data_IF_409691118272
#
_entry.id   IF_409691118272
#
_cell.length_a   1.000
_cell.length_b   1.000
_cell.length_c   1.000
_cell.angle_alpha   90.00
_cell.angle_beta   90.00
_cell.angle_gamma   90.00
#
_symmetry.space_group_name_H-M   'P 1'
#
loop_
_entity.id
_entity.type
_entity.pdbx_description
1 polymer ?
#
# COMPACT_ATOMS: atom_id res chain seq x y z
N UNK A 1 -22.75 -2.12 53.65
CA UNK A 1 -21.37 -3.10 53.40
C UNK A 1 -21.28 -3.90 52.64
N UNK A 2 -21.00 -3.35 51.28
CA UNK A 2 -21.17 -3.84 49.69
C UNK A 2 -20.10 -4.10 49.36
N UNK A 3 -19.63 -5.64 49.07
CA UNK A 3 -18.28 -5.84 49.00
C UNK A 3 -18.10 -5.86 47.25
N UNK A 4 -16.63 -5.49 47.16
CA UNK A 4 -15.96 -5.67 45.91
C UNK A 4 -16.43 -6.07 44.62
N UNK A 5 -15.98 -5.89 43.67
CA UNK A 5 -15.58 -6.14 42.49
C UNK A 5 -14.24 -5.49 41.83
N UNK A 6 -13.20 -6.42 42.04
CA UNK A 6 -11.88 -5.53 41.35
C UNK A 6 -11.81 -6.86 40.28
N UNK A 7 -11.94 -6.15 38.77
CA UNK A 7 -11.67 -6.11 37.69
C UNK A 7 -10.34 -6.81 37.38
N UNK A 8 -10.05 -8.07 37.73
CA UNK A 8 -8.47 -8.87 37.05
C UNK A 8 -8.80 -8.26 35.50
N UNK A 9 -8.32 -7.75 35.06
CA UNK A 9 -7.39 -7.53 33.86
C UNK A 9 -6.35 -8.76 33.38
N UNK A 10 -6.98 -9.94 33.12
CA UNK A 10 -6.82 -11.01 32.41
C UNK A 10 -6.53 -11.07 30.91
N UNK A 11 -4.93 -11.26 30.45
CA UNK A 11 -4.72 -11.66 29.37
C UNK A 11 -4.61 -11.18 28.08
N UNK A 12 -4.11 -10.44 27.36
CA UNK A 12 -3.64 -10.77 25.87
C UNK A 12 -2.06 -10.58 25.45
N UNK A 13 -1.12 -11.91 26.04
CA UNK A 13 0.09 -11.70 25.91
C UNK A 13 0.03 -12.37 24.53
N UNK A 14 0.27 -11.43 23.52
CA UNK A 14 0.68 -11.77 22.26
C UNK A 14 2.24 -12.37 22.07
N UNK A 15 2.31 -13.88 21.81
CA UNK A 15 3.64 -14.20 21.92
C UNK A 15 4.43 -14.32 20.50
N UNK A 16 4.63 -13.26 20.12
CA UNK A 16 5.72 -13.04 19.08
C UNK A 16 7.01 -13.91 19.48
N UNK A 17 7.12 -15.13 19.14
CA UNK A 17 8.07 -16.20 18.99
C UNK A 17 8.72 -15.81 17.79
N UNK A 18 9.77 -14.40 18.05
CA UNK A 18 10.65 -14.53 16.96
C UNK A 18 11.70 -14.84 17.42
N UNK A 19 12.37 -15.99 17.32
CA UNK A 19 13.74 -17.07 17.86
C UNK A 19 14.66 -16.00 16.60
N UNK A 20 15.10 -14.68 17.60
CA UNK A 20 16.51 -13.94 16.87
C UNK A 20 17.42 -14.62 17.82
N UNK A 21 17.80 -15.72 17.67
CA UNK A 21 19.68 -16.27 18.31
C UNK A 21 20.13 -15.18 18.13
N UNK A 22 20.19 -13.81 18.50
CA UNK A 22 21.08 -12.72 18.61
C UNK A 22 22.58 -12.92 19.48
N UNK A 23 23.47 -13.64 18.87
CA UNK A 23 25.00 -13.39 19.12
C UNK A 23 25.26 -11.66 19.54
N UNK A 24 25.32 -11.60 21.18
CA UNK A 24 25.75 -10.39 21.19
C UNK A 24 26.89 -9.91 21.09
N UNK A 25 27.87 -9.88 19.83
CA UNK A 25 28.34 -9.27 19.53
C UNK A 25 28.24 -7.42 19.62
N UNK A 26 29.29 -6.86 20.46
CA UNK A 26 28.80 -5.25 20.96
C UNK A 26 29.31 -4.83 19.55
N UNK A 27 27.71 -4.50 18.30
CA UNK A 27 27.49 -3.33 17.61
C UNK A 27 26.31 -2.55 18.63
N UNK A 28 25.78 -1.30 18.03
CA UNK A 28 24.87 -0.84 18.91
C UNK A 28 23.71 -1.96 18.19
N UNK A 29 22.41 -1.95 18.96
CA UNK A 29 21.36 -2.47 18.55
C UNK A 29 20.95 -1.75 16.82
N UNK A 30 21.18 -2.61 16.01
CA UNK A 30 20.12 -1.93 14.71
C UNK A 30 18.55 -1.44 15.23
N UNK A 31 18.34 -0.40 14.95
CA UNK A 31 17.09 -0.02 14.63
C UNK A 31 16.16 -0.91 14.04
N UNK A 32 14.98 -0.91 14.46
CA UNK A 32 13.76 -1.82 13.87
C UNK A 32 13.56 -1.87 12.23
N UNK A 33 13.55 -0.30 12.08
CA UNK A 33 13.65 -0.26 10.09
C UNK A 33 15.03 -0.43 9.48
N UNK A 34 16.58 -0.65 10.26
CA UNK A 34 17.64 -0.63 9.45
C UNK A 34 17.47 -2.02 9.66
N UNK A 35 17.04 -2.76 10.53
CA UNK A 35 16.76 -4.49 10.48
C UNK A 35 15.98 -5.01 9.28
N UNK A 36 14.60 -4.69 9.15
CA UNK A 36 13.95 -4.84 7.86
C UNK A 36 14.71 -4.21 6.95
N UNK A 37 15.32 -3.13 6.85
CA UNK A 37 15.91 -2.58 5.36
C UNK A 37 16.83 -3.29 5.02
N UNK A 38 17.64 -4.39 5.87
CA UNK A 38 18.53 -5.61 4.91
C UNK A 38 17.48 -6.29 4.45
N UNK A 39 16.33 -6.81 4.52
CA UNK A 39 15.34 -7.57 3.97
C UNK A 39 15.13 -7.36 2.76
N UNK A 40 15.53 -5.91 2.20
CA UNK A 40 15.56 -5.68 0.76
C UNK A 40 16.02 -5.91 0.13
N UNK A 41 17.50 -6.50 0.25
CA UNK A 41 18.07 -7.63 -0.54
C UNK A 41 17.51 -8.61 -0.27
N UNK A 42 16.87 -9.43 0.20
CA UNK A 42 16.54 -10.87 0.40
C UNK A 42 16.00 -11.73 -0.94
N UNK A 43 16.49 -13.14 -1.07
CA UNK A 43 16.50 -13.77 -2.61
C UNK A 43 14.92 -13.57 -3.16
N UNK A 44 13.93 -13.81 -2.24
CA UNK A 44 12.40 -14.01 -2.44
C UNK A 44 12.34 -12.28 -2.09
N UNK A 45 11.18 -12.75 -3.56
CA UNK A 45 10.75 -11.05 -4.04
C UNK A 45 9.45 -10.97 -2.89
N UNK A 46 8.99 -11.79 -2.55
CA UNK A 46 7.51 -11.78 -1.22
C UNK A 46 8.12 -11.31 0.13
N UNK A 47 9.61 -11.63 0.41
CA UNK A 47 10.19 -11.25 1.55
C UNK A 47 10.31 -9.39 1.42
N UNK A 48 10.87 -9.48 -0.01
CA UNK A 48 11.43 -7.78 -0.09
C UNK A 48 9.90 -6.99 0.04
N UNK A 49 9.08 -7.67 -0.88
CA UNK A 49 7.52 -6.61 -0.93
C UNK A 49 7.13 -6.47 0.69
N UNK A 50 7.57 -7.48 1.33
CA UNK A 50 6.54 -7.63 2.79
C UNK A 50 7.98 -6.94 3.48
N UNK A 51 9.04 -6.51 3.40
CA UNK A 51 9.77 -5.91 4.18
C UNK A 51 9.66 -4.42 3.85
N UNK A 52 9.56 -3.80 2.33
CA UNK A 52 9.21 -2.93 2.14
C UNK A 52 8.09 -1.97 2.15
N UNK A 53 6.46 -3.03 2.21
CA UNK A 53 5.62 -2.15 2.77
C UNK A 53 5.27 -2.09 4.20
N UNK A 54 6.19 -3.14 5.39
CA UNK A 54 6.26 -2.57 6.77
C UNK A 54 6.92 -1.75 6.38
N UNK A 55 8.64 -1.43 6.25
CA UNK A 55 8.98 -0.02 6.30
C UNK A 55 8.27 1.28 6.43
N UNK A 56 7.67 1.04 5.23
CA UNK A 56 7.00 1.86 4.84
C UNK A 56 5.77 2.93 6.33
N UNK A 57 5.78 1.78 6.89
CA UNK A 57 4.93 2.37 8.05
C UNK A 57 5.56 2.31 9.53
N UNK A 58 6.91 2.47 9.45
CA UNK A 58 7.62 2.62 10.53
C UNK A 58 8.55 3.67 10.59
N UNK A 59 8.70 4.62 11.46
CA UNK A 59 10.14 5.21 11.76
C UNK A 59 11.09 5.23 11.17
N UNK A 60 11.51 5.72 9.75
CA UNK A 60 12.93 5.23 9.24
C UNK A 60 13.85 5.90 9.92
N UNK A 61 14.82 4.76 10.14
CA UNK A 61 16.19 5.86 10.37
C UNK A 61 17.09 6.23 8.86
N UNK A 62 17.98 6.82 8.98
CA UNK A 62 18.48 7.62 7.99
C UNK A 62 19.25 6.32 7.22
N UNK A 63 20.07 5.25 8.12
CA UNK A 63 20.64 4.41 7.03
C UNK A 63 19.60 3.30 6.19
N UNK A 64 18.23 3.41 7.08
CA UNK A 64 17.36 2.56 6.59
C UNK A 64 16.71 3.86 5.65
N UNK A 65 16.51 4.93 5.07
CA UNK A 65 16.45 5.44 4.18
C UNK A 65 17.43 5.70 3.06
N UNK A 66 18.16 5.69 3.45
CA UNK A 66 19.59 5.41 2.73
C UNK A 66 19.43 4.26 1.29
N UNK A 67 19.35 3.50 2.60
CA UNK A 67 19.63 1.62 2.16
C UNK A 67 17.78 1.52 1.03
N UNK A 68 16.69 2.08 1.27
CA UNK A 68 15.39 2.40 0.71
C UNK A 68 15.73 2.98 -0.58
N UNK A 69 16.58 4.46 -0.87
CA UNK A 69 16.47 5.26 -2.16
C UNK A 69 17.46 4.41 -2.86
N UNK A 70 18.91 3.68 -2.92
CA UNK A 70 19.67 3.21 -2.89
C UNK A 70 18.81 1.67 -3.74
N UNK A 71 17.78 0.83 -3.13
CA UNK A 71 17.47 0.03 -3.57
C UNK A 71 16.32 0.22 -4.61
N UNK A 72 15.75 1.41 -4.66
CA UNK A 72 14.42 2.47 -5.16
C UNK A 72 15.29 2.96 -6.46
N UNK A 73 16.59 3.22 -6.84
CA UNK A 73 16.98 3.44 -7.95
C UNK A 73 17.85 2.34 -8.64
N UNK A 74 18.45 1.03 -8.17
CA UNK A 74 19.15 0.33 -8.88
C UNK A 74 17.94 -1.15 -8.72
N UNK A 75 16.56 -1.06 -8.10
CA UNK A 75 16.03 -2.58 -8.85
C UNK A 75 15.84 -2.61 -10.31
N UNK A 76 15.99 -3.64 -10.62
CA UNK A 76 15.76 -4.19 -11.95
C UNK A 76 13.78 -4.23 -12.21
N UNK A 77 13.28 -4.89 -11.30
CA UNK A 77 11.81 -5.79 -10.74
C UNK A 77 11.07 -4.25 -10.69
N UNK A 78 9.85 -4.24 -11.37
CA UNK A 78 9.40 -2.45 -11.02
C UNK A 78 8.31 -2.45 -10.20
N UNK A 79 7.94 -3.92 -9.91
CA UNK A 79 7.41 -3.88 -8.60
C UNK A 79 8.22 -3.53 -7.29
N UNK A 80 9.66 -3.75 -7.22
CA UNK A 80 10.55 -3.67 -6.03
C UNK A 80 10.47 -2.15 -6.23
N UNK A 81 10.67 -1.34 -7.32
CA UNK A 81 11.05 -0.05 -7.58
C UNK A 81 9.68 0.70 -6.87
N UNK A 82 8.38 -0.22 -7.14
CA UNK A 82 7.28 0.82 -6.84
C UNK A 82 6.69 0.58 -5.70
N UNK A 83 7.01 -0.53 -4.85
CA UNK A 83 7.08 -0.50 -3.90
C UNK A 83 8.01 0.19 -3.05
N UNK A 84 9.74 0.31 -3.06
CA UNK A 84 10.24 1.16 -2.54
C UNK A 84 10.18 2.67 -2.52
N UNK A 85 9.97 3.22 -3.75
CA UNK A 85 9.22 4.66 -3.96
C UNK A 85 8.05 5.07 -3.26
N UNK A 86 7.16 4.13 -3.08
CA UNK A 86 6.02 4.59 -2.13
C UNK A 86 6.48 4.01 -0.84
N UNK A 87 7.05 3.39 0.01
CA UNK A 87 7.98 3.94 1.26
C UNK A 87 8.53 5.09 1.06
N UNK A 88 9.37 5.33 0.66
CA UNK A 88 9.90 6.60 -0.20
C UNK A 88 8.71 8.21 0.54
N UNK A 89 7.73 7.62 -0.42
CA UNK A 89 6.79 9.05 -0.60
C UNK A 89 6.21 8.72 0.42
N UNK A 90 5.89 7.50 1.34
CA UNK A 90 5.29 7.66 2.73
C UNK A 90 5.87 8.16 3.51
N UNK A 91 7.30 7.77 3.84
CA UNK A 91 8.48 7.99 5.33
C UNK A 91 9.08 9.72 4.83
N UNK A 92 9.13 9.68 3.68
CA UNK A 92 9.62 11.44 3.65
C UNK A 92 8.67 12.60 3.27
N UNK A 93 7.51 12.21 2.69
CA UNK A 93 6.64 13.29 2.17
C UNK A 93 7.20 13.81 1.40
N UNK A 94 8.38 13.68 0.57
CA UNK A 94 8.19 14.71 -0.76
C UNK A 94 7.71 14.29 -2.14
N UNK A 95 8.09 15.48 -2.27
CA UNK A 95 6.90 15.75 -3.77
C UNK A 95 7.68 15.13 -5.11
N UNK A 96 8.73 14.71 -4.93
CA UNK A 96 9.77 13.71 -6.03
C UNK A 96 9.84 12.33 -5.50
N UNK A 97 9.47 12.09 -4.37
CA UNK A 97 9.29 10.64 -4.60
C UNK A 97 7.95 10.37 -4.88
N UNK A 98 6.88 11.01 -4.55
CA UNK A 98 5.35 10.81 -5.02
C UNK A 98 5.53 10.82 -6.66
N UNK A 99 6.00 11.82 -7.11
CA UNK A 99 6.05 11.91 -8.86
C UNK A 99 6.87 10.56 -9.62
N UNK A 100 7.95 10.00 -8.57
CA UNK A 100 8.85 8.97 -9.07
C UNK A 100 7.39 8.12 -9.22
N UNK A 101 6.69 7.82 -7.70
CA UNK A 101 5.52 6.61 -8.01
C UNK A 101 4.71 6.46 -8.71
N UNK A 102 4.54 7.70 -8.65
CA UNK A 102 3.04 7.61 -10.03
C UNK A 102 3.77 7.82 -11.12
N UNK A 103 4.72 8.30 -11.91
CA UNK A 103 5.74 7.61 -13.11
C UNK A 103 5.81 5.82 -12.99
N UNK A 104 6.68 5.55 -12.15
CA UNK A 104 6.46 3.89 -12.49
C UNK A 104 5.33 3.50 -12.10
N UNK A 105 4.21 4.10 -11.57
CA UNK A 105 2.64 3.08 -11.38
C UNK A 105 1.72 3.39 -13.01
N UNK A 106 2.17 4.27 -13.04
CA UNK A 106 1.27 4.65 -14.59
C UNK A 106 2.75 4.27 -16.00
N UNK A 107 3.55 3.37 -15.65
CA UNK A 107 4.51 3.50 -16.95
C UNK A 107 4.31 2.07 -17.44
N UNK A 108 3.37 0.92 -17.00
CA UNK A 108 3.06 -0.40 -16.98
C UNK A 108 1.48 -0.78 -17.09
N UNK A 109 0.44 -0.97 -17.80
CA UNK A 109 -0.63 -1.41 -17.87
C UNK A 109 -0.78 -2.71 -16.94
N UNK A 110 -0.20 -3.73 -16.79
CA UNK A 110 -0.06 -4.66 -16.10
C UNK A 110 0.56 -4.60 -14.48
N UNK A 111 0.94 -3.82 -14.12
CA UNK A 111 1.36 -3.26 -13.34
C UNK A 111 0.69 -3.46 -11.72
N UNK A 112 -0.12 -2.89 -12.03
CA UNK A 112 -1.40 -3.15 -11.02
C UNK A 112 -1.80 -4.65 -10.54
N UNK A 113 -1.81 -5.59 -12.02
CA UNK A 113 -2.04 -6.65 -11.56
C UNK A 113 -1.42 -7.32 -10.99
N UNK A 114 0.31 -7.43 -11.19
CA UNK A 114 1.39 -7.74 -10.97
C UNK A 114 1.67 -7.63 -9.60
N UNK A 115 1.60 -6.51 -8.89
CA UNK A 115 1.36 -5.87 -7.08
C UNK A 115 0.32 -6.30 -6.86
N UNK A 116 -0.59 -7.14 -7.58
CA UNK A 116 -2.24 -7.62 -6.63
C UNK A 116 -1.41 -9.02 -6.24
N UNK A 117 -0.99 -9.89 -7.27
CA UNK A 117 -0.73 -10.99 -7.06
C UNK A 117 0.95 -11.11 -6.47
N UNK A 118 1.44 -10.12 -6.47
CA UNK A 118 2.62 -10.25 -5.39
C UNK A 118 1.81 -10.30 -3.92
N UNK A 119 1.21 -9.20 -3.89
CA UNK A 119 0.43 -9.02 -2.33
C UNK A 119 -0.24 -10.27 -1.98
N UNK A 120 -0.82 -11.05 -2.95
CA UNK A 120 -1.47 -12.24 -2.27
C UNK A 120 -0.52 -13.30 -2.21
N UNK A 121 0.80 -13.26 -2.89
CA UNK A 121 2.05 -14.18 -2.67
C UNK A 121 2.82 -13.84 -1.28
N UNK A 122 3.09 -12.50 -1.10
CA UNK A 122 2.94 -12.08 0.79
C UNK A 122 2.17 -12.72 1.47
N UNK A 123 1.08 -13.74 1.35
CA UNK A 123 0.65 -13.98 2.04
C UNK A 123 -0.67 -13.12 3.19
N UNK A 124 -0.31 -11.64 2.00
CA UNK A 124 -2.20 -11.08 2.55
C UNK A 124 -3.54 -11.47 2.02
N UNK A 125 -4.60 -10.75 2.70
CA UNK A 125 -5.94 -11.40 2.77
C UNK A 125 -6.26 -10.95 1.17
N UNK A 126 -6.59 -11.85 0.60
CA UNK A 126 -7.87 -11.54 -0.67
C UNK A 126 -8.41 -10.53 -0.59
N UNK A 127 -8.70 -9.76 -1.82
CA UNK A 127 -9.70 -8.30 -1.28
C UNK A 127 -9.67 -7.58 -0.51
N UNK A 128 -7.68 -7.76 0.16
CA UNK A 128 -7.24 -6.44 1.35
C UNK A 128 -6.37 -5.57 -0.16
N UNK A 129 -6.72 -4.55 -0.73
CA UNK A 129 -6.18 -3.69 -1.60
C UNK A 129 -4.41 -3.34 -1.30
N UNK A 130 -3.77 -3.60 -2.31
CA UNK A 130 -2.13 -3.41 -1.92
C UNK A 130 -1.72 -2.18 -1.13
N UNK A 131 -0.83 -2.48 -0.39
CA UNK A 131 -0.58 -0.47 0.35
C UNK A 131 -0.35 0.55 -0.78
N UNK A 132 0.40 -0.06 -1.59
CA UNK A 132 0.86 1.11 -2.68
C UNK A 132 -0.18 1.67 -3.68
N UNK A 133 -1.16 0.86 -3.89
CA UNK A 133 -2.82 0.48 -4.70
C UNK A 133 -3.64 1.98 -3.93
N UNK A 134 -3.47 1.86 -2.22
CA UNK A 134 -4.22 2.70 -1.35
C UNK A 134 -3.58 3.98 -1.52
N UNK A 135 -2.39 3.80 -1.59
CA UNK A 135 -1.49 5.76 -1.61
C UNK A 135 -1.69 5.91 -2.96
N UNK A 136 -2.01 5.05 -4.33
CA UNK A 136 -2.52 5.76 -5.18
C UNK A 136 -4.23 6.16 -4.92
N UNK A 137 -4.81 5.60 -4.44
CA UNK A 137 -6.01 6.22 -4.09
C UNK A 137 -6.36 7.26 -2.76
N UNK A 138 -5.53 7.19 -2.26
CA UNK A 138 -4.52 8.87 -1.62
C UNK A 138 -4.66 10.03 -2.09
N UNK A 139 -3.43 9.88 -3.45
CA UNK A 139 -3.52 11.19 -3.61
C UNK A 139 -4.15 11.06 -5.32
N UNK A 140 -4.83 10.35 -5.66
CA UNK A 140 -6.18 10.76 -6.32
C UNK A 140 -7.43 11.44 -5.94
N UNK A 141 -7.78 11.70 -4.73
CA UNK A 141 -8.24 13.01 -3.74
C UNK A 141 -7.50 14.22 -4.65
N UNK A 142 -6.41 14.39 -4.57
CA UNK A 142 -6.00 15.84 -5.22
C UNK A 142 -5.68 15.66 -6.55
N UNK A 143 -5.15 14.77 -7.39
CA UNK A 143 -4.04 14.54 -8.42
C UNK A 143 -4.76 13.83 -9.22
N UNK A 144 -4.81 14.63 -10.45
CA UNK A 144 -5.53 13.88 -11.71
C UNK A 144 -4.63 12.84 -12.36
N UNK A 145 -3.34 12.87 -12.09
CA UNK A 145 -2.65 11.40 -13.14
C UNK A 145 -2.68 10.93 -11.99
N UNK A 146 -2.68 11.15 -10.68
CA UNK A 146 -3.47 9.32 -9.88
C UNK A 146 -4.55 8.86 -10.28
N UNK A 147 -5.72 10.24 -10.27
CA UNK A 147 -6.78 9.51 -10.23
C UNK A 147 -7.52 8.97 -12.25
N UNK A 148 -6.68 9.00 -12.88
CA UNK A 148 -6.76 8.27 -14.03
C UNK A 148 -5.91 7.24 -13.75
N UNK A 149 -4.60 7.05 -13.47
CA UNK A 149 -4.34 6.05 -12.99
C UNK A 149 -4.95 4.90 -12.19
N UNK A 150 -5.72 5.20 -11.21
CA UNK A 150 -6.77 4.59 -10.53
C UNK A 150 -7.64 4.49 -11.49
N UNK A 151 -8.60 5.27 -12.42
CA UNK A 151 -9.55 4.97 -13.11
C UNK A 151 -9.27 3.71 -14.14
N UNK A 152 -7.78 4.30 -14.77
CA UNK A 152 -7.63 3.13 -15.87
C UNK A 152 -7.58 1.28 -15.10
N UNK A 153 -7.24 1.14 -13.77
CA UNK A 153 -7.02 0.19 -13.40
C UNK A 153 -8.70 -0.77 -12.92
N UNK A 154 -9.92 -0.21 -13.46
CA UNK A 154 -11.09 -0.22 -12.97
C UNK A 154 -11.53 -1.85 -14.23
N UNK A 155 -10.80 -1.15 -15.83
CA UNK A 155 -11.14 -1.81 -17.06
C UNK A 155 -10.63 -3.48 -16.63
N UNK A 156 -9.45 -3.73 -15.92
CA UNK A 156 -9.13 -4.58 -16.09
C UNK A 156 -9.18 -5.91 -14.44
N UNK A 157 -9.70 -5.42 -14.02
CA UNK A 157 -10.68 -5.95 -12.13
C UNK A 157 -11.84 -6.48 -12.72
N UNK A 158 -11.35 -7.59 -12.30
CA UNK A 158 -12.57 -8.78 -11.76
C UNK A 158 -12.48 -8.88 -10.14
N UNK A 159 -13.50 -9.76 -9.85
CA UNK A 159 -13.68 -10.62 -8.29
C UNK A 159 -13.74 -9.63 -7.47
N UNK A 160 -12.74 -10.57 -5.72
CA UNK A 160 -13.15 -9.17 -4.91
C UNK A 160 -11.79 -7.76 -5.10
N UNK A 161 -10.87 -8.37 -5.42
CA UNK A 161 -9.58 -7.07 -5.63
C UNK A 161 -10.55 -5.98 -6.39
N UNK A 162 -11.28 -6.01 -7.27
CA UNK A 162 -12.10 -5.34 -7.75
C UNK A 162 -12.53 -4.19 -7.23
N UNK A 163 -13.46 -5.20 -6.37
CA UNK A 163 -14.58 -4.82 -5.22
C UNK A 163 -14.18 -3.37 -4.13
N UNK A 164 -12.89 -3.65 -3.73
CA UNK A 164 -11.71 -2.60 -3.25
C UNK A 164 -11.54 -1.24 -4.13
N UNK A 165 -11.26 -1.64 -5.41
CA UNK A 165 -10.95 -0.56 -6.03
C UNK A 165 -12.38 0.29 -6.80
N UNK A 166 -13.39 -0.54 -6.64
CA UNK A 166 -14.39 0.37 -6.64
C UNK A 166 -14.86 1.25 -5.85
N UNK A 167 -14.74 0.37 -4.89
CA UNK A 167 -15.11 1.03 -3.20
C UNK A 167 -14.19 1.94 -3.27
N UNK A 168 -12.78 2.75 -3.19
CA UNK A 168 -11.99 3.55 -3.63
C UNK A 168 -12.97 4.53 -5.07
N UNK A 169 -12.74 4.38 -6.17
CA UNK A 169 -13.42 5.62 -6.67
C UNK A 169 -14.97 5.83 -6.50
N UNK A 170 -15.79 5.11 -5.87
CA UNK A 170 -16.76 5.42 -5.48
C UNK A 170 -17.08 6.44 -4.08
N UNK A 171 -15.99 6.32 -3.08
CA UNK A 171 -16.14 6.97 -2.01
C UNK A 171 -15.34 8.59 -2.78
N UNK A 172 -14.20 8.43 -3.87
CA UNK A 172 -13.87 9.54 -4.31
C UNK A 172 -14.97 10.51 -5.02
N UNK A 173 -15.91 9.68 -5.97
CA UNK A 173 -17.13 10.20 -6.62
C UNK A 173 -17.91 10.83 -5.51
N UNK A 174 -18.41 10.09 -4.75
CA UNK A 174 -19.24 10.79 -3.70
C UNK A 174 -19.06 12.11 -3.38
N UNK A 175 -17.63 12.67 -3.38
CA UNK A 175 -16.71 13.71 -2.42
C UNK A 175 -16.38 14.89 -3.77
N UNK A 176 -16.18 14.44 -5.08
CA UNK A 176 -15.66 14.99 -5.88
C UNK A 176 -16.47 14.74 -7.47
N UNK A 177 -17.65 14.51 -7.56
CA UNK A 177 -18.16 14.08 -8.86
C UNK A 177 -18.01 14.74 -10.21
N UNK A 178 -17.92 15.83 -10.05
CA UNK A 178 -17.94 16.41 -11.60
C UNK A 178 -16.13 16.28 -12.19
N UNK A 179 -15.76 16.03 -10.90
CA UNK A 179 -13.58 15.75 -11.51
C UNK A 179 -13.67 14.39 -11.63
N UNK A 180 -14.00 13.53 -10.90
CA UNK A 180 -14.19 11.81 -11.11
C UNK A 180 -15.01 11.49 -12.63
N UNK A 181 -16.03 12.76 -12.63
CA UNK A 181 -16.39 12.05 -14.37
C UNK A 181 -15.61 12.64 -14.98
N UNK A 182 -15.43 13.81 -14.93
CA UNK A 182 -14.48 14.31 -16.12
C UNK A 182 -13.21 13.62 -17.00
N UNK A 183 -12.50 13.42 -15.59
CA UNK A 183 -11.43 12.23 -15.47
C UNK A 183 -11.32 10.89 -16.58
N UNK A 184 -12.86 10.65 -15.83
CA UNK A 184 -13.34 9.00 -16.61
C UNK A 184 -13.73 9.53 -18.01
N UNK A 185 -14.41 10.20 -17.97
CA UNK A 185 -14.44 10.29 -19.53
C UNK A 185 -13.12 10.43 -20.51
N UNK A 186 -12.13 11.55 -20.25
CA UNK A 186 -10.59 11.88 -20.58
C UNK A 186 -9.95 10.29 -20.37
N UNK A 187 -10.00 9.51 -19.36
CA UNK A 187 -9.67 8.37 -19.49
C UNK A 187 -10.19 7.28 -20.68
N UNK A 188 -11.54 7.03 -21.17
CA UNK A 188 -12.60 6.55 -21.76
C UNK A 188 -13.25 5.62 -20.59
N UNK A 189 -13.19 5.50 -19.28
CA UNK A 189 -13.53 4.92 -18.42
C UNK A 189 -15.48 5.03 -18.83
N UNK A 190 -16.07 3.90 -18.72
CA UNK A 190 -17.50 4.53 -18.47
C UNK A 190 -17.94 4.30 -17.15
N UNK A 191 -18.35 5.27 -15.54
CA UNK A 191 -18.76 4.71 -14.21
C UNK A 191 -19.88 3.74 -14.36
N UNK A 192 -21.02 3.95 -15.18
CA UNK A 192 -21.72 3.18 -15.31
C UNK A 192 -21.69 1.94 -15.63
N UNK A 193 -20.58 1.23 -16.50
CA UNK A 193 -20.44 0.28 -16.32
C UNK A 193 -19.48 -0.84 -14.89
N UNK A 194 -19.27 -0.22 -14.15
CA UNK A 194 -18.21 -0.76 -12.78
C UNK A 194 -19.37 -0.46 -11.49
N UNK A 195 -20.27 -0.18 -12.07
CA UNK A 195 -21.50 0.01 -10.51
C UNK A 195 -20.94 1.33 -9.74
N UNK A 196 -20.30 2.03 -10.61
CA UNK A 196 -20.43 3.72 -9.54
C UNK A 196 -21.03 4.49 -9.25
N UNK A 197 -22.05 4.43 -7.96
CA UNK A 197 -23.37 5.18 -7.94
C UNK A 197 -22.95 6.45 -7.19
N UNK A 198 -23.97 7.67 -7.53
CA UNK A 198 -23.93 8.58 -6.81
C UNK A 198 -25.27 7.96 -5.47
N UNK A 199 -25.48 7.41 -5.25
CA UNK A 199 -26.37 6.82 -4.14
C UNK A 199 -25.23 5.80 -3.32
N UNK A 200 -25.18 5.95 -2.51
CA UNK A 200 -24.36 5.13 -1.65
C UNK A 200 -25.32 3.95 -0.35
N UNK A 201 -26.66 3.61 -1.06
CA UNK A 201 -27.45 2.87 -0.39
C UNK A 201 -26.84 1.60 -0.20
N UNK A 202 -26.26 1.28 0.76
CA UNK A 202 -26.63 -0.26 1.08
C UNK A 202 -27.76 -0.43 0.94
N UNK A 203 -27.90 -1.18 0.08
CA UNK A 203 -29.54 -2.06 -0.11
C UNK A 203 -29.88 -2.98 0.81
N UNK A 204 -30.74 -2.63 1.86
CA UNK A 204 -31.24 -2.92 3.22
C UNK A 204 -32.08 -3.79 2.18
N UNK A 205 -32.01 -4.92 1.64
CA UNK A 205 -32.78 -6.52 1.47
C UNK A 205 -32.67 -6.96 2.56
#
# INVERSE_FOLDING_TARGET
MQGKRRITAGALALVLGLSLGVQATAKEPASLSASIANHLTASQPTERYTACVVLAELDASDDALASLTGYAENSADPIDRLCATYALARLTQETGATERFLAIYTADDDLAGTLRRRHEQAGYPLGLQAPPERYLAELAIGDDVALDALLSQLRDVDGVQGQALIDSVTALFRRKPERVQRVAEEAGVYLSDVNVDRHGGCNDD
#
